data_IF_909896821773
#
_entry.id   IF_909896821773
#
_cell.length_a   1.000
_cell.length_b   1.000
_cell.length_c   1.000
_cell.angle_alpha   90.00
_cell.angle_beta   90.00
_cell.angle_gamma   90.00
#
_symmetry.space_group_name_H-M   'P 1'
#
loop_
_entity.id
_entity.type
_entity.pdbx_description
1 polymer ?
#
# COMPACT_ATOMS: atom_id res chain seq x y z
N UNK A 1 -7.97 13.41 -12.43
CA UNK A 1 -9.16 13.59 -11.59
C UNK A 1 -9.17 14.71 -10.74
N UNK A 2 -10.53 15.89 -11.04
CA UNK A 2 -10.56 16.93 -10.13
C UNK A 2 -10.73 16.28 -8.56
N UNK A 3 -9.75 16.13 -7.70
CA UNK A 3 -10.32 15.54 -6.28
C UNK A 3 -11.38 16.79 -5.66
N UNK A 4 -12.59 16.11 -4.85
CA UNK A 4 -13.90 17.52 -4.37
C UNK A 4 -13.35 17.98 -3.38
N UNK A 5 -12.73 19.07 -2.95
CA UNK A 5 -12.95 19.52 -1.85
C UNK A 5 -13.97 20.35 -1.78
N UNK A 6 -14.31 19.95 0.29
CA UNK A 6 -15.14 20.26 0.90
C UNK A 6 -15.25 21.63 1.09
N UNK A 7 -16.38 22.62 0.95
CA UNK A 7 -16.53 24.21 1.48
C UNK A 7 -16.08 24.25 3.10
N UNK A 8 -14.78 25.11 2.63
CA UNK A 8 -14.15 25.67 4.42
C UNK A 8 -15.34 26.22 4.98
N UNK A 9 -15.18 26.64 6.10
CA UNK A 9 -15.87 27.70 7.02
C UNK A 9 -15.83 29.20 6.99
N UNK A 10 -14.95 29.69 6.20
CA UNK A 10 -14.43 31.19 5.64
C UNK A 10 -15.48 30.92 4.53
N UNK A 11 -15.09 30.06 3.90
CA UNK A 11 -15.99 29.93 2.61
C UNK A 11 -17.88 30.06 2.94
N UNK A 12 -17.89 29.01 3.76
CA UNK A 12 -19.50 29.31 4.21
C UNK A 12 -19.88 30.66 4.64
N UNK A 13 -18.81 30.89 5.30
CA UNK A 13 -19.40 32.85 5.98
C UNK A 13 -19.23 34.20 4.98
N UNK A 14 -18.44 33.51 3.81
CA UNK A 14 -18.42 34.65 2.40
C UNK A 14 -20.01 34.35 1.60
N UNK A 15 -20.37 32.74 1.81
CA UNK A 15 -21.87 32.67 0.92
C UNK A 15 -23.00 33.19 1.46
N UNK A 16 -22.68 33.18 3.11
CA UNK A 16 -23.34 33.66 3.86
C UNK A 16 -23.60 35.49 3.76
N UNK A 17 -22.83 36.09 3.68
CA UNK A 17 -22.29 37.17 3.39
C UNK A 17 -22.86 37.46 1.97
N UNK A 18 -22.86 37.02 1.14
CA UNK A 18 -23.21 37.73 -0.78
C UNK A 18 -24.61 37.03 -0.83
N UNK A 19 -24.77 36.00 0.30
CA UNK A 19 -26.38 35.71 0.10
C UNK A 19 -27.66 36.70 1.07
N UNK A 20 -27.07 37.48 1.73
CA UNK A 20 -27.48 38.64 1.95
C UNK A 20 -27.53 39.95 1.64
N UNK A 21 -26.72 40.02 0.91
CA UNK A 21 -26.48 40.86 -0.58
C UNK A 21 -26.85 40.93 -1.59
N UNK A 22 -28.01 39.56 -1.72
CA UNK A 22 -28.59 39.35 -3.19
C UNK A 22 -28.17 38.36 -3.74
N UNK A 23 -26.62 38.07 -4.01
CA UNK A 23 -25.62 38.09 -5.20
C UNK A 23 -26.10 36.64 -5.23
N UNK A 24 -26.27 36.16 -6.76
CA UNK A 24 -26.76 34.83 -7.77
C UNK A 24 -25.73 33.69 -6.91
N UNK A 25 -26.12 32.49 -7.09
CA UNK A 25 -25.34 31.43 -7.04
C UNK A 25 -23.87 31.02 -7.62
N UNK A 26 -24.45 31.45 -8.60
CA UNK A 26 -23.11 31.48 -9.90
C UNK A 26 -22.39 32.78 -9.69
N UNK A 27 -22.45 34.23 -9.09
CA UNK A 27 -22.00 35.46 -8.87
C UNK A 27 -21.05 34.76 -7.99
N UNK A 28 -21.75 34.23 -6.77
CA UNK A 28 -20.97 33.59 -5.84
C UNK A 28 -19.96 32.26 -6.07
N UNK A 29 -19.99 31.62 -7.01
CA UNK A 29 -19.49 30.21 -7.35
C UNK A 29 -18.11 31.31 -8.14
N UNK A 30 -18.02 32.04 -9.19
CA UNK A 30 -17.60 32.73 -9.93
C UNK A 30 -16.14 33.45 -8.54
N UNK A 31 -16.56 34.26 -7.19
CA UNK A 31 -15.75 34.90 -6.44
C UNK A 31 -15.12 33.78 -5.51
N UNK A 32 -15.77 32.56 -5.34
CA UNK A 32 -14.90 31.48 -4.36
C UNK A 32 -14.41 30.43 -5.52
N UNK A 33 -14.12 30.77 -6.85
CA UNK A 33 -13.89 29.53 -7.46
C UNK A 33 -13.91 28.53 -7.21
N UNK A 34 -15.20 28.06 -6.90
CA UNK A 34 -15.64 27.03 -7.28
C UNK A 34 -17.12 26.60 -8.00
N UNK A 35 -17.56 25.44 -8.54
CA UNK A 35 -18.93 25.14 -8.89
C UNK A 35 -20.10 25.56 -8.75
N UNK A 36 -20.86 26.54 -9.42
CA UNK A 36 -21.93 27.08 -9.17
C UNK A 36 -22.84 25.96 -8.66
N UNK A 37 -23.11 24.72 -9.15
CA UNK A 37 -23.60 23.41 -8.39
C UNK A 37 -23.35 23.11 -6.81
N UNK A 38 -22.03 23.21 -6.70
CA UNK A 38 -21.56 23.80 -5.29
C UNK A 38 -22.59 24.12 -4.18
N UNK A 39 -22.02 25.24 -5.10
CA UNK A 39 -22.93 26.90 -4.05
C UNK A 39 -24.81 26.84 -4.08
N UNK A 40 -25.39 26.25 -5.09
CA UNK A 40 -26.29 25.78 -5.10
C UNK A 40 -27.10 24.54 -4.49
N UNK A 41 -26.58 23.54 -4.10
CA UNK A 41 -26.57 22.85 -3.26
C UNK A 41 -26.63 23.25 -1.64
N UNK A 42 -25.28 24.10 -1.72
CA UNK A 42 -24.92 24.24 -0.14
C UNK A 42 -26.53 25.62 0.24
N UNK A 43 -26.41 26.27 -0.85
CA UNK A 43 -28.19 27.00 -0.27
C UNK A 43 -29.08 26.55 -0.31
N UNK A 44 -29.73 25.81 -1.02
CA UNK A 44 -30.63 24.35 -0.96
C UNK A 44 -30.67 23.66 0.58
N UNK A 45 -29.39 22.95 0.78
CA UNK A 45 -29.58 22.72 2.01
C UNK A 45 -29.90 23.29 2.83
N UNK A 46 -29.16 24.35 3.41
CA UNK A 46 -29.69 25.49 4.10
C UNK A 46 -30.94 26.19 4.30
N UNK A 47 -31.89 26.45 3.08
CA UNK A 47 -32.90 26.71 3.44
C UNK A 47 -34.07 25.61 3.48
N UNK A 48 -33.46 23.82 3.51
CA UNK A 48 -34.66 23.27 4.18
C UNK A 48 -34.15 22.73 6.00
N UNK A 49 -33.41 23.61 6.12
CA UNK A 49 -32.70 23.20 7.88
C UNK A 49 -32.85 24.92 8.45
N UNK A 50 -33.72 25.98 7.96
CA UNK A 50 -34.10 27.29 8.06
C UNK A 50 -35.74 26.55 8.78
N UNK A 51 -35.96 27.13 10.56
CA UNK A 51 -37.67 26.76 10.98
C UNK A 51 -38.22 27.27 9.64
N UNK A 52 -38.83 26.15 9.30
CA UNK A 52 -40.30 27.02 8.54
C UNK A 52 -41.49 27.94 9.66
N UNK A 53 -41.20 29.11 8.88
CA UNK A 53 -42.25 30.19 9.28
C UNK A 53 -43.77 29.49 8.42
N UNK A 54 -44.68 29.18 9.40
CA UNK A 54 -46.01 28.74 8.91
C UNK A 54 -46.67 29.36 7.51
N UNK A 55 -47.05 28.60 6.50
CA UNK A 55 -47.95 28.85 5.15
C UNK A 55 -46.84 29.75 4.07
N UNK A 56 -46.61 29.15 2.97
CA UNK A 56 -47.47 29.26 1.96
C UNK A 56 -46.73 28.24 1.37
N UNK A 57 -47.34 27.03 0.63
CA UNK A 57 -46.81 26.51 -1.01
C UNK A 57 -46.96 27.21 -2.21
N UNK A 58 -45.80 27.96 -2.50
CA UNK A 58 -45.24 28.72 -3.45
C UNK A 58 -43.77 28.57 -3.48
N UNK A 59 -43.30 27.85 -4.66
CA UNK A 59 -41.69 28.28 -5.11
C UNK A 59 -40.64 28.18 -3.97
N UNK A 60 -39.56 27.01 -3.62
CA UNK A 60 -38.80 28.05 -2.81
C UNK A 60 -38.19 28.97 -3.42
N UNK A 61 -38.12 29.75 -2.24
CA UNK A 61 -37.18 31.41 -2.40
C UNK A 61 -35.78 31.20 -2.82
N UNK A 62 -35.96 31.48 -3.95
CA UNK A 62 -34.26 32.29 -4.64
C UNK A 62 -33.30 32.93 -3.23
N UNK A 63 -33.75 33.13 -2.90
CA UNK A 63 -33.09 34.26 -1.89
C UNK A 63 -33.39 33.81 -0.02
N UNK A 64 -33.77 32.54 0.39
CA UNK A 64 -33.45 32.04 1.80
C UNK A 64 -32.37 32.51 2.31
N UNK A 65 -32.30 33.16 3.53
CA UNK A 65 -31.38 33.39 4.41
C UNK A 65 -30.29 32.73 4.61
N UNK A 66 -29.37 32.64 4.31
CA UNK A 66 -28.16 31.51 4.61
C UNK A 66 -27.45 31.60 6.01
N UNK A 67 -27.37 30.26 6.59
CA UNK A 67 -26.91 30.97 7.83
C UNK A 67 -25.82 29.94 8.12
N UNK A 68 -24.64 30.50 8.28
CA UNK A 68 -23.41 29.68 8.75
C UNK A 68 -23.41 28.77 9.87
N UNK A 69 -24.31 29.48 11.24
CA UNK A 69 -24.64 28.73 12.38
C UNK A 69 -25.34 27.56 12.02
N UNK A 70 -26.27 27.76 11.43
CA UNK A 70 -27.43 26.61 11.49
C UNK A 70 -26.48 25.23 10.24
N UNK A 71 -25.93 26.13 9.51
CA UNK A 71 -25.00 24.80 8.27
C UNK A 71 -24.14 23.76 9.50
N UNK A 72 -23.39 24.83 10.41
CA UNK A 72 -22.22 24.11 11.08
C UNK A 72 -22.73 22.81 12.06
N UNK A 73 -24.22 23.47 12.66
CA UNK A 73 -25.42 22.74 13.52
C UNK A 73 -25.81 21.30 12.76
N UNK A 74 -26.12 21.42 11.32
CA UNK A 74 -26.68 20.60 10.85
C UNK A 74 -25.82 19.66 10.31
N UNK A 75 -24.59 19.98 9.96
CA UNK A 75 -23.20 18.79 9.74
C UNK A 75 -22.75 18.47 10.29
N UNK A 76 -22.81 19.12 12.26
CA UNK A 76 -22.61 18.34 13.51
C UNK A 76 -23.55 17.08 13.96
N UNK A 77 -24.90 17.39 13.49
CA UNK A 77 -26.12 16.70 13.83
C UNK A 77 -25.92 15.69 12.79
N UNK A 78 -25.72 15.50 11.14
CA UNK A 78 -25.61 14.74 10.60
C UNK A 78 -24.42 13.85 10.56
N UNK A 79 -23.45 14.33 11.39
CA UNK A 79 -21.73 13.52 11.88
C UNK A 79 -22.76 12.60 12.73
N UNK A 80 -23.31 13.17 13.92
CA UNK A 80 -23.57 12.22 15.14
C UNK A 80 -24.71 11.75 15.00
N UNK A 81 -25.32 11.55 13.39
CA UNK A 81 -26.89 10.87 13.46
C UNK A 81 -26.07 9.56 12.88
N UNK A 82 -24.42 9.82 11.89
CA UNK A 82 -24.20 8.87 11.10
C UNK A 82 -23.27 8.21 12.09
N UNK A 83 -22.60 8.79 12.87
CA UNK A 83 -21.79 8.26 14.06
C UNK A 83 -22.69 7.25 15.02
N UNK A 84 -23.98 7.71 15.05
CA UNK A 84 -25.05 6.95 16.45
C UNK A 84 -25.63 5.52 15.32
N UNK A 85 -25.97 5.44 13.79
CA UNK A 85 -25.87 4.50 12.58
C UNK A 85 -24.91 3.27 12.90
N UNK A 86 -23.43 4.15 12.91
CA UNK A 86 -22.60 2.90 12.53
C UNK A 86 -22.47 1.96 13.97
N UNK A 87 -22.26 0.62 13.57
CA UNK A 87 -22.46 -0.26 14.41
C UNK A 87 -21.05 0.06 15.37
N UNK A 88 -21.59 -0.21 16.67
CA UNK A 88 -20.63 -0.23 17.61
C UNK A 88 -19.96 -1.34 18.08
N UNK A 89 -18.60 -1.09 17.91
CA UNK A 89 -17.79 -2.53 17.98
C UNK A 89 -17.15 -2.80 19.40
N UNK A 90 -17.59 -3.88 20.16
CA UNK A 90 -17.22 -4.13 20.79
C UNK A 90 -15.76 -5.02 21.29
N UNK A 91 -15.14 -4.73 22.59
CA UNK A 91 -13.97 -5.74 22.58
C UNK A 91 -14.08 -7.21 22.34
N UNK A 92 -15.51 -7.97 22.37
CA UNK A 92 -16.07 -9.09 22.88
C UNK A 92 -16.40 -9.61 21.68
N UNK A 93 -16.87 -8.79 20.53
CA UNK A 93 -16.90 -8.79 19.21
C UNK A 93 -16.16 -9.89 18.53
N UNK A 94 -16.58 -11.29 18.13
CA UNK A 94 -15.73 -12.65 17.80
C UNK A 94 -14.82 -11.95 16.69
N UNK A 95 -15.08 -11.22 15.76
CA UNK A 95 -13.99 -10.79 14.95
C UNK A 95 -12.71 -10.18 15.09
N UNK A 96 -12.44 -9.90 16.52
CA UNK A 96 -11.46 -9.77 16.97
C UNK A 96 -10.95 -10.95 17.46
N UNK A 97 -11.29 -11.40 17.66
CA UNK A 97 -10.69 -13.12 18.40
C UNK A 97 -10.28 -13.23 16.59
N UNK A 98 -11.09 -13.63 15.75
CA UNK A 98 -10.66 -14.20 14.25
C UNK A 98 -9.37 -13.56 13.56
N UNK A 99 -9.36 -11.69 14.24
CA UNK A 99 -7.86 -10.75 13.36
C UNK A 99 -6.46 -11.81 14.49
N UNK A 100 -6.51 -12.09 15.36
CA UNK A 100 -5.44 -12.29 16.28
C UNK A 100 -4.81 -12.96 15.98
N UNK A 101 -5.32 -14.17 15.26
CA UNK A 101 -3.96 -15.39 14.69
C UNK A 101 -2.98 -14.89 13.73
N UNK A 102 -3.80 -13.83 12.82
CA UNK A 102 -3.44 -13.33 11.52
C UNK A 102 -2.53 -12.17 11.91
N UNK A 103 -3.03 -11.52 12.88
CA UNK A 103 -1.65 -10.87 13.47
C UNK A 103 -0.41 -11.21 14.24
N UNK A 104 -0.53 -12.47 14.86
CA UNK A 104 0.27 -13.01 15.80
C UNK A 104 1.25 -13.30 14.10
N UNK A 105 0.90 -13.70 13.28
CA UNK A 105 1.47 -13.83 12.06
C UNK A 105 2.58 -13.06 11.11
N UNK A 106 2.49 -11.66 11.94
CA UNK A 106 2.70 -10.54 11.63
C UNK A 106 2.39 -9.49 10.04
N UNK A 107 0.79 -10.06 9.98
CA UNK A 107 0.16 -9.42 9.05
C UNK A 107 -0.49 -8.31 9.85
N UNK A 108 -0.39 -7.07 8.82
CA UNK A 108 -1.38 -6.04 9.53
C UNK A 108 -2.52 -5.95 9.32
N UNK A 109 -3.12 -5.22 10.40
CA UNK A 109 -5.15 -4.84 10.09
C UNK A 109 -5.44 -5.20 8.69
N UNK A 110 -5.33 -4.36 7.92
CA UNK A 110 -5.55 -4.83 6.32
C UNK A 110 -5.34 -5.71 5.71
N UNK A 111 -4.06 -7.13 5.98
CA UNK A 111 -4.40 -7.92 5.62
C UNK A 111 -5.11 -8.86 6.40
N UNK A 112 -4.87 -8.69 7.67
CA UNK A 112 -5.79 -9.82 8.37
C UNK A 112 -7.41 -9.91 8.15
N UNK A 113 -7.96 -8.47 8.18
CA UNK A 113 -9.72 -7.85 7.58
C UNK A 113 -9.66 -8.54 6.33
N UNK A 114 -8.50 -8.47 5.06
CA UNK A 114 -8.76 -8.42 3.66
C UNK A 114 -8.77 -10.20 3.62
N UNK A 115 -7.85 -11.05 4.54
CA UNK A 115 -8.12 -12.16 4.45
C UNK A 115 -9.49 -13.05 4.74
N UNK A 116 -9.77 -12.52 5.84
CA UNK A 116 -10.99 -13.03 6.37
C UNK A 116 -12.77 -12.38 5.38
N UNK A 117 -12.55 -11.28 4.93
CA UNK A 117 -13.20 -11.38 3.64
C UNK A 117 -12.74 -12.04 2.53
N UNK A 118 -12.00 -12.66 2.21
CA UNK A 118 -12.41 -13.26 1.15
C UNK A 118 -12.19 -15.08 1.33
N UNK A 119 -11.98 -15.59 2.97
CA UNK A 119 -12.76 -16.54 3.37
C UNK A 119 -14.19 -16.82 3.60
N UNK A 120 -15.03 -15.64 3.05
CA UNK A 120 -16.63 -15.47 2.70
C UNK A 120 -17.47 -15.75 3.82
N UNK A 121 -17.35 -16.82 4.14
CA UNK A 121 -18.62 -17.99 4.60
C UNK A 121 -18.14 -18.42 6.53
N UNK A 122 -17.16 -18.04 7.35
CA UNK A 122 -16.98 -18.26 8.67
C UNK A 122 -17.58 -17.41 9.56
N UNK A 123 -18.51 -16.61 9.27
CA UNK A 123 -18.55 -15.62 10.07
C UNK A 123 -20.20 -15.45 10.26
N UNK A 124 -21.17 -16.06 9.80
CA UNK A 124 -22.75 -15.74 10.18
C UNK A 124 -23.14 -14.38 9.48
N UNK A 125 -24.30 -14.21 10.11
CA UNK A 125 -24.90 -12.62 9.78
C UNK A 125 -23.90 -11.75 9.97
N UNK A 126 -22.67 -11.75 10.25
CA UNK A 126 -21.75 -10.57 10.37
C UNK A 126 -20.91 -10.49 9.00
N UNK A 127 -22.11 -10.11 7.82
CA UNK A 127 -21.89 -9.42 6.70
C UNK A 127 -21.27 -8.15 6.61
N UNK A 128 -20.55 -7.47 8.04
CA UNK A 128 -19.89 -6.03 7.95
C UNK A 128 -18.52 -6.40 8.87
N UNK A 129 -16.98 -6.36 8.28
CA UNK A 129 -16.34 -6.44 8.79
C UNK A 129 -15.85 -4.96 9.43
N UNK A 130 -15.55 -4.75 10.06
CA UNK A 130 -15.02 -3.00 10.69
C UNK A 130 -14.15 -2.64 9.84
N UNK A 131 -14.33 -1.21 9.19
CA UNK A 131 -13.53 -0.46 8.51
C UNK A 131 -11.67 -0.50 8.99
N UNK A 132 -10.63 -0.19 7.90
CA UNK A 132 -9.47 0.07 8.68
C UNK A 132 -9.43 1.09 9.62
N UNK A 133 -9.96 2.05 9.67
CA UNK A 133 -9.76 3.13 10.64
C UNK A 133 -10.48 2.69 12.02
N UNK A 134 -11.49 1.98 11.98
CA UNK A 134 -12.24 1.43 13.53
C UNK A 134 -11.79 0.41 13.97
N UNK A 135 -10.59 -0.49 13.25
CA UNK A 135 -9.65 -1.40 13.89
C UNK A 135 -8.24 -0.62 14.38
N UNK A 136 -8.30 0.52 13.42
CA UNK A 136 -6.84 1.24 14.23
C UNK A 136 -7.23 2.01 15.27
N UNK A 137 -8.32 2.70 15.84
CA UNK A 137 -8.92 3.10 17.13
C UNK A 137 -9.21 1.74 17.77
N UNK A 138 -9.67 0.78 17.80
CA UNK A 138 -9.74 -0.09 19.11
C UNK A 138 -8.27 -0.48 19.01
N UNK A 139 -7.55 -0.56 18.50
CA UNK A 139 -5.75 -1.55 18.11
C UNK A 139 -5.19 -1.03 19.85
N UNK A 140 -5.94 -0.06 20.06
CA UNK A 140 -5.05 0.24 21.72
C UNK A 140 -5.54 -0.42 22.81
N UNK A 141 -7.39 -0.03 22.90
CA UNK A 141 -7.50 -0.91 23.72
C UNK A 141 -7.84 -2.72 23.75
N UNK A 142 -7.86 -3.20 22.70
CA UNK A 142 -7.24 -4.32 22.25
C UNK A 142 -5.75 -5.32 22.73
N UNK A 143 -4.84 -4.02 22.86
CA UNK A 143 -3.55 -4.66 23.29
C UNK A 143 -2.68 -4.56 22.09
N UNK A 144 -3.30 -4.26 20.80
CA UNK A 144 -2.52 -5.09 19.58
C UNK A 144 -1.63 -4.44 18.84
N UNK A 145 -1.33 -3.03 19.74
CA UNK A 145 -0.32 -2.10 19.45
C UNK A 145 1.22 -2.30 20.58
N UNK A 146 1.05 -3.45 21.05
CA UNK A 146 2.11 -4.17 21.68
C UNK A 146 3.35 -4.84 20.98
N UNK A 147 4.28 -4.16 20.90
CA UNK A 147 5.36 -3.88 19.54
C UNK A 147 6.13 -5.77 19.84
N UNK A 148 6.02 -5.84 20.72
CA UNK A 148 6.72 -6.91 21.02
C UNK A 148 6.01 -8.23 20.56
N UNK A 149 4.30 -8.18 20.77
CA UNK A 149 3.90 -9.53 20.51
C UNK A 149 2.92 -9.16 18.58
N UNK A 150 3.13 -8.17 18.39
CA UNK A 150 2.45 -7.22 16.96
C UNK A 150 3.87 -6.81 15.95
N UNK A 151 4.55 -6.49 15.87
CA UNK A 151 5.63 -5.99 15.21
C UNK A 151 5.46 -5.48 14.08
N UNK A 152 4.31 -6.18 13.47
CA UNK A 152 3.93 -5.67 12.16
C UNK A 152 2.64 -3.96 12.19
N UNK A 153 2.10 -3.75 13.34
CA UNK A 153 1.76 -2.72 13.56
C UNK A 153 2.45 -1.29 13.86
N UNK A 154 3.80 -1.64 13.86
CA UNK A 154 5.08 -0.36 13.73
C UNK A 154 3.99 0.62 12.86
N UNK A 155 4.24 1.92 13.08
CA UNK A 155 4.08 2.93 12.11
C UNK A 155 5.08 3.10 11.22
N UNK A 156 4.98 3.09 9.68
CA UNK A 156 6.17 3.44 8.96
C UNK A 156 6.65 4.89 9.15
N UNK A 157 7.82 4.89 9.87
CA UNK A 157 8.58 6.19 9.17
C UNK A 157 9.18 6.57 8.05
N UNK A 158 8.26 7.51 7.06
CA UNK A 158 8.53 8.22 5.56
C UNK A 158 10.10 8.89 6.48
N UNK A 159 11.25 8.14 5.49
CA UNK A 159 12.57 9.33 5.82
C UNK A 159 12.09 10.32 4.90
N UNK A 160 12.72 11.25 5.76
CA UNK A 160 13.04 13.04 4.61
C UNK A 160 13.78 13.17 3.58
N UNK A 161 13.32 13.45 2.83
CA UNK A 161 14.09 13.62 1.42
C UNK A 161 15.37 14.24 1.41
N UNK A 162 16.29 14.50 2.66
CA UNK A 162 17.57 15.33 2.55
C UNK A 162 18.99 13.68 2.79
N UNK A 163 17.72 12.85 2.91
CA UNK A 163 18.96 11.17 2.46
C UNK A 163 19.55 11.27 1.12
N UNK A 164 18.63 11.74 -0.08
CA UNK A 164 18.71 11.15 -1.17
C UNK A 164 19.81 11.87 -1.70
N UNK A 165 20.49 12.64 -1.50
CA UNK A 165 20.84 13.66 -2.45
C UNK A 165 22.26 13.85 -1.62
N UNK A 166 23.15 12.75 -1.57
CA UNK A 166 24.29 12.71 -1.15
C UNK A 166 25.32 11.63 -1.64
N UNK A 167 24.49 10.42 -2.12
CA UNK A 167 25.13 9.78 -3.58
C UNK A 167 25.63 10.07 -4.89
N UNK A 168 26.88 11.22 -4.92
CA UNK A 168 27.65 11.22 -6.44
C UNK A 168 27.02 9.87 -7.27
N UNK A 169 27.25 10.79 -8.81
CA UNK A 169 26.79 9.99 -9.56
C UNK A 169 28.36 8.84 -9.63
N UNK A 170 28.39 7.89 -9.37
CA UNK A 170 29.32 6.75 -9.84
C UNK A 170 28.46 5.90 -11.46
N UNK A 171 29.69 6.42 -12.16
CA UNK A 171 29.84 5.50 -13.63
C UNK A 171 29.13 4.27 -13.21
N UNK A 172 28.34 3.94 -14.45
CA UNK A 172 27.70 3.18 -14.32
C UNK A 172 28.48 1.49 -14.59
N UNK A 173 28.56 0.32 -14.03
CA UNK A 173 29.32 -0.86 -13.83
C UNK A 173 29.24 -1.35 -15.27
N UNK A 174 30.42 -1.61 -15.73
CA UNK A 174 30.83 -2.50 -17.03
C UNK A 174 29.85 -3.26 -18.02
N UNK A 175 28.99 -4.52 -17.16
CA UNK A 175 28.46 -5.36 -17.14
C UNK A 175 26.84 -4.95 -17.50
N UNK A 176 26.78 -3.49 -17.60
CA UNK A 176 25.40 -2.48 -17.50
C UNK A 176 25.19 -2.47 -19.14
N UNK A 177 26.72 -2.16 -19.77
CA UNK A 177 26.36 -1.58 -21.56
C UNK A 177 26.03 -3.24 -22.20
N UNK A 178 26.26 -4.28 -21.43
CA UNK A 178 26.14 -5.33 -22.37
C UNK A 178 24.29 -5.81 -21.92
N UNK A 179 23.85 -5.09 -21.10
CA UNK A 179 21.98 -5.05 -20.88
C UNK A 179 21.35 -3.75 -21.91
N UNK A 180 20.29 -4.65 -22.05
CA UNK A 180 19.34 -3.60 -23.08
C UNK A 180 18.64 -2.34 -21.44
N UNK A 181 18.58 -1.38 -22.04
CA UNK A 181 17.56 -0.19 -21.02
C UNK A 181 16.43 -0.81 -20.61
N UNK A 182 16.41 -0.12 -19.20
CA UNK A 182 15.28 -0.65 -18.53
C UNK A 182 13.96 0.06 -19.25
N UNK A 183 13.89 1.01 -20.34
CA UNK A 183 13.23 1.90 -20.66
C UNK A 183 12.77 1.18 -21.65
N UNK A 184 13.70 0.15 -22.68
CA UNK A 184 13.31 -0.67 -23.69
C UNK A 184 12.47 -2.14 -23.20
N UNK A 185 11.98 -2.13 -21.96
CA UNK A 185 11.11 -3.70 -21.43
C UNK A 185 9.90 -3.36 -22.19
N UNK A 186 9.64 -4.64 -23.17
CA UNK A 186 8.44 -4.76 -23.17
C UNK A 186 7.11 -4.28 -22.13
N UNK A 187 6.34 -4.06 -23.26
CA UNK A 187 4.92 -3.28 -22.69
C UNK A 187 4.19 -4.84 -21.19
N UNK A 188 4.44 -5.62 -21.67
CA UNK A 188 3.89 -6.52 -21.29
C UNK A 188 4.20 -6.61 -19.87
N UNK A 189 6.07 -6.71 -19.86
CA UNK A 189 6.67 -6.81 -18.69
C UNK A 189 6.31 -5.41 -17.33
N UNK A 190 6.20 -4.18 -18.46
CA UNK A 190 5.80 -2.93 -17.75
C UNK A 190 4.29 -3.23 -17.04
N UNK A 191 3.52 -3.45 -17.55
CA UNK A 191 1.92 -3.57 -17.16
C UNK A 191 2.10 -4.69 -15.98
N UNK A 192 2.97 -5.76 -16.14
CA UNK A 192 3.04 -6.38 -15.09
C UNK A 192 2.00 -7.57 -15.43
N UNK A 193 1.59 -8.07 -16.42
CA UNK A 193 0.63 -9.13 -17.28
C UNK A 193 1.23 -10.43 -16.99
N UNK A 194 2.93 -10.39 -17.33
CA UNK A 194 3.64 -11.36 -17.37
C UNK A 194 3.73 -12.05 -16.00
N UNK A 195 3.81 -13.06 -15.33
CA UNK A 195 4.26 -13.42 -13.88
C UNK A 195 5.59 -13.90 -13.84
N UNK A 196 6.43 -13.98 -14.71
CA UNK A 196 7.91 -14.64 -14.92
C UNK A 196 9.05 -12.94 -15.51
N UNK A 197 8.21 -11.68 -14.50
CA UNK A 197 9.46 -10.41 -14.61
C UNK A 197 9.75 -10.58 -12.86
N UNK A 198 10.80 -10.79 -12.22
CA UNK A 198 11.35 -10.05 -10.99
C UNK A 198 12.17 -9.33 -10.86
N UNK A 199 12.06 -8.63 -9.96
CA UNK A 199 12.43 -7.62 -9.24
C UNK A 199 13.91 -8.15 -8.76
N UNK A 200 15.20 -7.90 -9.23
CA UNK A 200 15.78 -8.29 -7.56
C UNK A 200 16.77 -7.23 -6.84
N UNK A 201 17.00 -7.45 -5.64
CA UNK A 201 17.62 -6.88 -4.72
C UNK A 201 18.64 -7.63 -3.67
N UNK A 202 19.43 -7.12 -2.94
CA UNK A 202 20.02 -7.22 -1.85
C UNK A 202 19.54 -6.81 -0.12
N UNK A 203 19.48 -7.82 0.28
CA UNK A 203 19.52 -6.69 2.22
C UNK A 203 20.68 -7.08 3.08
N UNK A 204 20.80 -5.97 3.00
CA UNK A 204 22.69 -5.53 3.99
C UNK A 204 21.71 -5.56 5.42
N UNK A 205 22.85 -6.44 6.26
CA UNK A 205 22.68 -6.43 8.23
C UNK A 205 23.76 -4.99 8.27
N UNK A 206 24.44 -5.52 9.24
CA UNK A 206 25.65 -4.39 9.92
C UNK A 206 26.83 -4.59 9.01
N UNK A 207 26.88 -3.01 8.63
CA UNK A 207 27.89 -2.44 7.98
C UNK A 207 29.71 -3.79 8.43
N UNK A 208 29.16 -4.24 8.85
CA UNK A 208 31.19 -5.43 9.35
C UNK A 208 30.31 -6.70 8.91
N UNK A 209 29.63 -7.03 8.49
CA UNK A 209 28.67 -8.44 7.94
C UNK A 209 29.06 -8.49 6.29
N UNK A 210 29.53 -9.41 5.90
CA UNK A 210 29.25 -9.22 5.01
C UNK A 210 28.35 -10.71 4.23
N UNK A 211 27.68 -11.37 4.91
CA UNK A 211 26.37 -11.83 4.57
C UNK A 211 25.32 -11.03 4.28
N UNK A 212 24.96 -11.34 3.27
CA UNK A 212 23.81 -10.73 2.55
C UNK A 212 22.28 -11.63 2.74
N UNK A 213 21.25 -11.07 1.97
CA UNK A 213 20.20 -12.07 1.84
C UNK A 213 19.41 -11.37 0.50
N UNK A 214 19.96 -12.02 -0.46
CA UNK A 214 19.59 -11.86 -1.88
C UNK A 214 17.81 -11.98 -1.95
N UNK A 215 17.14 -11.42 -2.38
CA UNK A 215 15.68 -11.24 -2.65
C UNK A 215 14.96 -10.81 -3.89
N UNK A 216 14.32 -12.20 -4.58
CA UNK A 216 13.81 -11.80 -6.12
C UNK A 216 12.24 -11.76 -5.73
N UNK A 217 11.38 -10.47 -6.69
CA UNK A 217 10.20 -10.33 -6.10
C UNK A 217 9.10 -10.57 -7.48
N UNK A 218 8.38 -11.54 -7.50
CA UNK A 218 7.91 -11.30 -9.33
C UNK A 218 7.07 -10.09 -8.95
N UNK A 219 6.89 -9.62 -10.07
CA UNK A 219 6.15 -8.39 -10.06
C UNK A 219 5.05 -8.42 -10.45
N UNK A 220 4.13 -9.60 -10.98
CA UNK A 220 2.55 -9.88 -11.04
C UNK A 220 2.17 -10.55 -9.72
N UNK A 221 2.91 -11.34 -9.19
CA UNK A 221 2.49 -12.69 -8.19
C UNK A 221 2.63 -12.23 -7.02
N UNK A 222 3.89 -11.29 -6.24
CA UNK A 222 4.33 -10.75 -5.80
C UNK A 222 4.98 -11.77 -4.77
N UNK A 223 5.19 -13.43 -5.39
CA UNK A 223 6.13 -14.39 -5.14
C UNK A 223 7.55 -14.33 -4.82
N UNK A 224 8.17 -14.44 -3.35
CA UNK A 224 9.62 -14.06 -2.84
C UNK A 224 10.19 -14.84 -2.51
N UNK A 225 11.32 -14.95 -3.68
CA UNK A 225 12.39 -15.85 -2.81
C UNK A 225 13.36 -15.12 -2.60
N UNK A 226 14.51 -15.78 -1.03
CA UNK A 226 15.23 -15.38 -0.38
C UNK A 226 16.33 -16.31 -0.70
N UNK A 227 16.78 -15.59 -0.26
CA UNK A 227 18.50 -16.42 -0.69
C UNK A 227 19.19 -16.01 0.31
N UNK A 228 20.13 -17.02 1.41
CA UNK A 228 21.06 -16.24 2.03
C UNK A 228 22.82 -16.45 1.86
N UNK A 229 23.54 -15.94 1.53
CA UNK A 229 24.48 -15.79 1.02
C UNK A 229 25.72 -15.13 2.04
N UNK A 230 26.38 -16.35 2.64
CA UNK A 230 27.64 -15.76 3.15
C UNK A 230 28.70 -14.97 2.14
N UNK A 231 28.85 -14.83 1.53
CA UNK A 231 29.63 -14.10 0.36
C UNK A 231 28.74 -13.50 -0.73
N UNK A 232 28.28 -12.48 -0.77
CA UNK A 232 27.50 -11.85 -1.94
C UNK A 232 28.26 -11.38 -3.03
N UNK A 233 28.86 -12.42 -3.98
CA UNK A 233 29.21 -12.66 -5.30
C UNK A 233 28.15 -12.68 -5.90
N UNK A 234 29.13 -12.31 -7.21
CA UNK A 234 28.35 -12.41 -8.57
C UNK A 234 28.05 -13.55 -8.52
N UNK A 235 29.23 -14.92 -8.99
CA UNK A 235 29.22 -15.72 -8.99
C UNK A 235 27.94 -16.74 -8.11
N UNK A 236 27.89 -16.25 -6.72
CA UNK A 236 27.19 -16.65 -5.69
C UNK A 236 25.34 -16.67 -6.12
N UNK A 237 25.51 -15.05 -6.09
CA UNK A 237 23.51 -15.05 -6.85
C UNK A 237 23.50 -15.07 -8.08
N UNK A 238 24.29 -15.71 -8.83
CA UNK A 238 24.06 -16.41 -10.08
C UNK A 238 23.51 -17.90 -9.67
N UNK A 239 24.64 -18.69 -9.36
CA UNK A 239 24.43 -20.39 -8.71
C UNK A 239 23.34 -20.27 -7.97
N UNK A 240 23.20 -19.48 -7.04
CA UNK A 240 21.69 -19.08 -6.11
C UNK A 240 20.12 -19.43 -6.82
N UNK A 241 20.57 -18.29 -7.71
CA UNK A 241 19.25 -18.06 -8.78
C UNK A 241 19.00 -19.11 -9.88
N UNK A 242 19.41 -19.56 -10.41
CA UNK A 242 19.69 -20.96 -11.43
C UNK A 242 19.39 -22.16 -10.62
N UNK A 243 19.84 -22.24 -9.26
CA UNK A 243 19.44 -23.54 -8.75
C UNK A 243 17.92 -23.27 -8.00
N UNK A 244 17.02 -22.17 -7.90
CA UNK A 244 15.80 -21.37 -7.46
C UNK A 244 15.09 -22.13 -8.76
N UNK A 245 15.65 -21.17 -9.86
CA UNK A 245 14.33 -21.94 -11.04
C UNK A 245 14.36 -23.09 -11.62
N UNK A 246 15.83 -23.80 -11.47
CA UNK A 246 15.27 -25.55 -11.33
C UNK A 246 14.35 -25.99 -10.08
N UNK A 247 14.85 -25.51 -9.14
CA UNK A 247 14.27 -26.70 -7.82
C UNK A 247 12.79 -25.90 -8.33
N UNK A 248 12.48 -24.95 -8.61
CA UNK A 248 10.68 -24.46 -8.32
C UNK A 248 10.32 -24.75 -10.23
N UNK A 249 10.91 -25.08 -10.96
CA UNK A 249 10.70 -24.99 -12.52
C UNK A 249 9.92 -23.59 -12.98
N UNK A 250 10.50 -22.50 -12.06
CA UNK A 250 10.40 -21.29 -12.96
C UNK A 250 11.06 -20.90 -13.96
N UNK A 251 10.29 -20.91 -15.13
CA UNK A 251 10.38 -20.34 -16.47
C UNK A 251 10.58 -18.60 -16.60
N UNK A 252 11.64 -18.42 -15.34
CA UNK A 252 11.87 -16.73 -15.32
C UNK A 252 12.36 -16.52 -16.89
N UNK A 253 11.67 -15.15 -17.40
CA UNK A 253 12.21 -14.92 -18.88
C UNK A 253 12.19 -13.07 -18.60
N UNK A 254 12.51 -12.41 -17.29
CA UNK A 254 12.86 -11.29 -17.17
C UNK A 254 13.59 -10.78 -15.64
N UNK A 255 14.63 -10.50 -15.54
CA UNK A 255 14.96 -9.75 -14.08
C UNK A 255 15.52 -8.25 -14.26
N UNK A 256 15.26 -7.64 -12.98
CA UNK A 256 15.67 -6.20 -12.92
C UNK A 256 15.98 -5.66 -11.61
N UNK A 257 17.79 -6.33 -11.85
CA UNK A 257 18.41 -5.61 -10.50
C UNK A 257 19.04 -4.21 -10.76
N UNK A 258 19.43 -3.51 -9.12
CA UNK A 258 20.42 -2.40 -9.71
C UNK A 258 21.50 -2.56 -10.49
N UNK A 259 22.15 -1.44 -10.50
CA UNK A 259 23.62 -1.59 -10.82
C UNK A 259 24.87 -2.38 -10.07
N UNK A 260 24.53 -2.96 -9.08
CA UNK A 260 25.51 -3.67 -8.43
C UNK A 260 26.42 -4.73 -8.66
N UNK A 261 27.73 -4.71 -8.70
CA UNK A 261 28.54 -5.42 -9.01
C UNK A 261 28.68 -7.07 -8.82
N UNK A 262 27.31 -7.38 -7.67
CA UNK A 262 26.74 -8.83 -7.37
C UNK A 262 25.70 -9.28 -8.40
N UNK A 263 25.34 -8.58 -9.00
CA UNK A 263 24.93 -8.66 -10.30
C UNK A 263 24.98 -8.71 -11.73
N UNK A 264 26.69 -8.80 -11.94
CA UNK A 264 27.35 -8.06 -13.09
C UNK A 264 27.73 -10.02 -13.86
N UNK A 265 27.15 -11.08 -13.14
CA UNK A 265 26.84 -12.37 -13.73
C UNK A 265 25.46 -12.97 -14.48
N UNK A 266 24.88 -12.35 -13.89
CA UNK A 266 22.84 -11.84 -14.58
C UNK A 266 22.73 -12.40 -15.80
N UNK A 267 23.56 -11.43 -16.55
CA UNK A 267 23.34 -11.63 -18.05
C UNK A 267 24.12 -12.96 -18.90
N UNK A 268 24.69 -13.75 -17.86
CA UNK A 268 25.27 -15.01 -18.46
C UNK A 268 24.12 -15.91 -18.29
N UNK A 269 23.05 -15.96 -18.02
CA UNK A 269 22.08 -16.91 -17.58
C UNK A 269 20.86 -16.24 -19.28
N UNK A 270 21.13 -17.48 -20.24
CA UNK A 270 20.84 -17.07 -21.98
C UNK A 270 19.42 -17.01 -21.64
N UNK A 271 18.59 -17.98 -20.64
CA UNK A 271 17.00 -17.69 -20.87
C UNK A 271 16.47 -16.49 -20.23
N UNK A 272 17.11 -15.49 -19.37
CA UNK A 272 16.89 -14.15 -18.95
C UNK A 272 17.19 -13.01 -19.71
N UNK A 273 16.37 -12.17 -19.92
CA UNK A 273 16.95 -10.76 -20.00
C UNK A 273 16.82 -9.92 -18.92
N UNK A 274 18.04 -9.30 -18.81
CA UNK A 274 18.27 -8.05 -17.77
C UNK A 274 18.47 -7.01 -18.28
N UNK A 275 17.49 -6.54 -17.52
CA UNK A 275 16.96 -5.13 -17.18
C UNK A 275 17.26 -4.10 -16.40
N UNK A 276 19.14 -4.12 -16.33
CA UNK A 276 19.08 -2.51 -14.80
C UNK A 276 18.32 -1.39 -15.18
N UNK A 277 18.32 -1.41 -13.71
CA UNK A 277 17.64 -0.01 -13.53
C UNK A 277 18.53 0.89 -13.22
N UNK A 278 18.23 2.18 -13.59
CA UNK A 278 18.79 3.53 -13.57
C UNK A 278 19.29 3.99 -12.09
N UNK A 279 20.87 4.21 -12.18
CA UNK A 279 20.88 4.73 -11.24
C UNK A 279 19.94 6.17 -10.23
N UNK A 280 19.84 5.53 -8.59
CA UNK A 280 18.57 6.62 -8.21
C UNK A 280 17.04 7.12 -8.90
N UNK A 281 16.60 5.90 -9.48
CA UNK A 281 15.67 5.46 -10.42
C UNK A 281 14.86 4.33 -9.15
N UNK A 282 14.19 4.62 -8.19
CA UNK A 282 13.83 3.79 -6.96
C UNK A 282 12.46 3.17 -7.45
N UNK A 283 11.55 4.19 -7.92
CA UNK A 283 10.47 3.92 -9.30
C UNK A 283 10.64 2.83 -10.03
N UNK A 284 11.57 2.25 -10.64
CA UNK A 284 11.86 0.95 -11.46
C UNK A 284 12.02 0.07 -11.07
N UNK A 285 12.41 -0.28 -9.43
CA UNK A 285 12.10 -1.54 -8.87
C UNK A 285 10.94 -1.52 -7.65
N UNK A 286 9.75 -0.92 -7.63
CA UNK A 286 9.03 -0.26 -6.14
C UNK A 286 8.80 -2.26 -5.62
N UNK A 287 8.75 -3.03 -6.21
CA UNK A 287 8.05 -4.47 -5.78
C UNK A 287 8.95 -4.62 -4.77
N UNK A 288 10.42 -5.02 -4.89
CA UNK A 288 11.21 -5.81 -3.88
C UNK A 288 11.52 -4.23 -3.15
N UNK A 289 11.41 -3.55 -3.40
CA UNK A 289 11.69 -2.18 -1.80
C UNK A 289 11.03 -2.30 -0.92
N UNK A 290 9.15 -2.16 -1.54
CA UNK A 290 8.39 -2.90 -0.68
C UNK A 290 8.64 -3.87 -0.02
N UNK A 291 8.95 -5.29 -0.68
CA UNK A 291 9.36 -6.76 -0.17
C UNK A 291 10.36 -6.35 1.24
N UNK A 292 11.39 -5.66 0.83
CA UNK A 292 12.63 -5.35 1.28
C UNK A 292 12.36 -4.68 2.99
N UNK A 293 11.27 -4.13 2.44
CA UNK A 293 10.59 -3.42 3.81
C UNK A 293 9.77 -3.92 4.58
N UNK A 294 9.36 -5.38 4.04
CA UNK A 294 8.22 -6.59 5.16
C UNK A 294 9.49 -7.20 5.76
N UNK A 295 10.41 -7.65 5.23
CA UNK A 295 11.77 -8.59 5.24
C UNK A 295 12.30 -7.64 6.48
N UNK A 296 12.38 -6.34 6.84
CA UNK A 296 12.85 -5.36 7.85
C UNK A 296 12.04 -5.78 9.44
N UNK A 297 10.66 -6.17 9.15
CA UNK A 297 9.98 -6.18 10.41
C UNK A 297 10.19 -8.07 10.94
N UNK A 298 10.91 -8.90 10.34
CA UNK A 298 12.28 -9.90 10.77
C UNK A 298 13.39 -9.76 10.60
N UNK A 299 13.94 -9.67 10.41
CA UNK A 299 15.49 -8.98 9.68
C UNK A 299 15.45 -7.24 10.02
N UNK A 300 15.86 -6.68 11.05
CA UNK A 300 15.85 -5.06 11.49
C UNK A 300 16.94 -4.61 10.84
N UNK A 301 17.26 -2.90 10.73
CA UNK A 301 18.65 -2.62 9.95
C UNK A 301 19.57 -2.98 11.24
N UNK A 302 20.92 -3.41 11.23
CA UNK A 302 21.80 -3.19 11.77
C UNK A 302 21.65 -4.67 12.48
N UNK A 303 20.75 -5.57 12.59
CA UNK A 303 21.30 -6.95 12.75
C UNK A 303 22.56 -7.86 11.92
N UNK A 304 22.95 -8.44 12.72
CA UNK A 304 24.11 -9.59 11.88
C UNK A 304 23.16 -10.78 10.74
N UNK A 305 23.29 -10.59 9.48
CA UNK A 305 23.18 -11.36 8.57
C UNK A 305 23.46 -13.45 8.66
N UNK A 306 24.60 -12.84 8.70
CA UNK A 306 25.51 -13.76 9.73
C UNK A 306 25.22 -14.77 10.65
N UNK A 307 24.12 -14.37 11.28
CA UNK A 307 23.64 -15.19 12.34
C UNK A 307 22.18 -15.68 12.23
N UNK A 308 21.61 -15.17 10.94
CA UNK A 308 20.63 -15.94 10.39
C UNK A 308 20.56 -17.59 10.09
N UNK A 309 19.62 -18.49 10.46
CA UNK A 309 19.88 -20.21 10.12
C UNK A 309 18.78 -20.12 8.76
N UNK A 310 19.30 -20.82 7.86
CA UNK A 310 18.01 -21.41 6.80
C UNK A 310 16.79 -21.69 7.10
N UNK A 311 16.34 -22.17 8.27
CA UNK A 311 15.37 -22.33 8.71
C UNK A 311 14.50 -21.16 9.04
N UNK A 312 15.69 -20.11 9.13
CA UNK A 312 14.94 -18.65 9.24
C UNK A 312 14.15 -17.64 8.19
N UNK A 313 15.07 -18.13 7.57
CA UNK A 313 15.27 -17.51 6.05
C UNK A 313 14.29 -18.44 5.16
N UNK A 314 13.49 -19.52 5.23
CA UNK A 314 12.77 -20.57 4.68
C UNK A 314 11.68 -19.81 5.39
N UNK A 315 11.48 -19.51 6.73
CA UNK A 315 10.43 -19.27 7.50
C UNK A 315 10.03 -17.72 7.08
N UNK A 316 10.61 -17.06 6.42
CA UNK A 316 11.14 -15.43 6.80
C UNK A 316 9.70 -15.63 5.17
N UNK A 317 10.33 -16.12 4.26
CA UNK A 317 10.09 -16.66 2.90
C UNK A 317 8.62 -16.81 3.15
N UNK A 318 8.19 -17.63 3.73
CA UNK A 318 7.00 -18.49 3.62
C UNK A 318 5.85 -17.47 4.33
N UNK A 319 5.95 -16.82 5.55
CA UNK A 319 5.22 -15.98 6.01
C UNK A 319 4.72 -14.46 4.68
N UNK A 320 6.11 -14.22 3.76
CA UNK A 320 5.96 -13.54 2.67
C UNK A 320 5.02 -13.59 1.47
N UNK A 321 5.61 -15.36 1.31
CA UNK A 321 4.65 -16.17 0.51
C UNK A 321 2.86 -16.28 0.48
N UNK A 322 2.62 -16.36 1.97
CA UNK A 322 1.21 -16.82 2.58
C UNK A 322 0.55 -15.23 3.37
N UNK A 323 1.20 -14.49 3.05
CA UNK A 323 0.27 -13.02 3.38
C UNK A 323 -0.48 -12.54 2.40
N UNK A 324 -1.50 -12.53 2.54
CA UNK A 324 -2.87 -11.65 1.87
C UNK A 324 -2.00 -10.13 1.29
N UNK A 325 -2.73 -10.25 0.20
CA UNK A 325 -2.01 -8.42 -0.28
C UNK A 325 -3.21 -7.64 -0.82
N UNK A 326 -3.30 -6.34 -0.52
CA UNK A 326 -4.15 -6.11 -1.03
C UNK A 326 -4.42 -5.58 -2.78
N UNK A 327 -3.10 -5.38 -3.09
CA UNK A 327 -3.05 -5.57 -4.88
C UNK A 327 -3.03 -6.61 -5.60
N UNK A 328 -3.25 -7.76 -4.73
CA UNK A 328 -4.00 -9.01 -5.43
C UNK A 328 -5.20 -9.36 -5.02
N UNK A 329 -6.46 -8.48 -4.59
CA UNK A 329 -7.35 -8.87 -3.99
C UNK A 329 -7.48 -9.62 -2.96
N UNK A 330 -6.45 -9.39 -2.05
CA UNK A 330 -6.51 -10.26 -0.48
C UNK A 330 -5.60 -11.83 -0.92
N UNK A 331 -5.45 -11.93 -2.25
CA UNK A 331 -5.30 -13.19 -2.59
C UNK A 331 -3.04 -13.45 -1.74
N UNK A 332 -3.21 -14.78 -1.66
CA UNK A 332 -1.59 -14.63 -1.40
C UNK A 332 -0.67 -14.99 -2.56
N UNK A 333 0.53 -14.54 -2.49
CA UNK A 333 1.72 -14.41 -3.68
C UNK A 333 1.63 -16.09 -3.80
N UNK A 334 2.07 -16.87 -3.16
CA UNK A 334 1.91 -18.25 -3.08
C UNK A 334 0.55 -19.10 -4.33
N UNK A 335 -0.81 -18.73 -3.94
CA UNK A 335 -2.14 -18.68 -4.70
C UNK A 335 -1.74 -18.22 -6.12
N UNK A 336 -1.64 -17.31 -5.49
CA UNK A 336 -1.71 -16.80 -7.19
C UNK A 336 -0.45 -17.07 -8.39
N UNK A 337 0.36 -17.43 -7.84
CA UNK A 337 1.69 -18.19 -8.19
C UNK A 337 0.90 -19.14 -9.05
N UNK A 338 0.50 -20.66 -8.14
CA UNK A 338 0.25 -21.85 -8.36
C UNK A 338 -0.80 -21.77 -9.29
N UNK A 339 -2.18 -20.77 -9.33
CA UNK A 339 -3.02 -20.91 -10.08
C UNK A 339 -2.94 -20.13 -11.65
N UNK A 340 -1.56 -18.91 -11.65
CA UNK A 340 -0.98 -18.83 -13.17
C UNK A 340 -0.10 -20.13 -13.62
N UNK A 341 0.74 -20.55 -12.64
CA UNK A 341 2.09 -21.85 -13.26
C UNK A 341 1.57 -22.87 -12.44
N UNK A 342 0.61 -23.48 -12.91
CA UNK A 342 0.64 -25.14 -11.91
C UNK A 342 1.70 -26.03 -12.03
N UNK A 343 2.33 -25.86 -12.93
CA UNK A 343 3.80 -26.53 -12.73
C UNK A 343 5.07 -26.10 -12.07
N UNK A 344 4.71 -24.89 -11.34
CA UNK A 344 5.98 -24.53 -9.88
C UNK A 344 5.24 -25.43 -9.16
N UNK A 345 6.34 -26.04 -8.64
CA UNK A 345 6.95 -26.67 -7.56
C UNK A 345 6.94 -25.51 -6.49
N UNK A 346 6.22 -25.37 -5.13
CA UNK A 346 6.04 -24.32 -4.28
C UNK A 346 6.18 -24.81 -2.73
#
# INVERSE_FOLDING_TARGET
MKTYTHLQPEELSVICALRKLRFSCTAIAVQLKRAPSTISRECRRMALIAPLAPLALQSVPTHAPYSVRAAKRDRAEKLRASAGNARRWHREDAVFDALTPSLAEQHSLAQAVGGLRRQGEAFGPLQRLPSRATLYRLAEPLGWFNRERYPSMRLRRYHTKTELRARAERAPNHWVARCPSVDQRPVELTERTQPLCMEIDTVVGRKTDSARLVVAVCRRTRFTLIGYLQHCTAAAVETWLRARMRELHLPLVCLIPDQGSEFARLPNIKSLTVYPCQPHRPWQKPTVENTNGLIRHYVPKGQLISLLTPEFVAYVQHQLNHRPRLCLNWETPAALLSRLLPAVAL
#
